data_IF_265605406795
#
_entry.id   IF_265605406795
#
_cell.length_a   1.000
_cell.length_b   1.000
_cell.length_c   1.000
_cell.angle_alpha   90.00
_cell.angle_beta   90.00
_cell.angle_gamma   90.00
#
_symmetry.space_group_name_H-M   'P 1'
#
loop_
_entity.id
_entity.type
_entity.pdbx_description
1 polymer ?
#
# COMPACT_ATOMS: atom_id res chain seq x y z
N UNK A 1 12.76 -9.26 31.64
CA UNK A 1 12.06 -10.80 32.46
C UNK A 1 13.58 -11.25 32.82
N UNK A 2 13.14 -11.57 34.29
CA UNK A 2 14.74 -12.58 34.79
C UNK A 2 14.26 -13.63 34.64
N UNK A 3 15.13 -14.68 33.46
CA UNK A 3 15.26 -16.12 32.92
C UNK A 3 15.88 -16.44 34.02
N UNK A 4 15.17 -17.48 34.81
CA UNK A 4 15.80 -18.03 35.87
C UNK A 4 16.23 -19.36 35.44
N UNK A 5 17.68 -20.08 35.15
CA UNK A 5 18.11 -21.20 34.55
C UNK A 5 17.02 -22.28 35.36
N UNK A 6 16.41 -23.40 34.71
CA UNK A 6 15.43 -24.88 35.23
C UNK A 6 13.80 -24.13 35.80
N UNK A 7 13.89 -23.16 35.52
CA UNK A 7 12.64 -22.48 36.00
C UNK A 7 11.43 -22.16 34.89
N UNK A 8 10.38 -22.10 34.73
CA UNK A 8 9.58 -21.87 33.84
C UNK A 8 8.64 -20.38 34.49
N UNK A 9 8.45 -18.77 33.96
CA UNK A 9 7.59 -18.73 34.25
C UNK A 9 6.20 -18.33 33.79
N UNK A 10 5.15 -18.66 34.57
CA UNK A 10 3.80 -18.51 34.35
C UNK A 10 3.28 -16.94 34.53
N UNK A 11 3.00 -16.02 33.38
CA UNK A 11 2.84 -15.09 33.49
C UNK A 11 0.91 -15.00 33.77
N UNK A 12 -0.06 -15.69 34.05
CA UNK A 12 -1.04 -16.10 34.35
C UNK A 12 -1.33 -15.38 35.86
N UNK A 13 -0.10 -16.44 36.74
CA UNK A 13 0.30 -16.51 37.70
C UNK A 13 1.25 -15.73 38.60
N UNK A 14 1.85 -15.19 37.97
CA UNK A 14 3.23 -14.18 38.18
C UNK A 14 4.09 -14.98 38.95
N UNK A 15 4.34 -16.52 38.94
CA UNK A 15 5.11 -17.27 39.77
C UNK A 15 6.04 -18.26 38.54
N UNK A 16 7.41 -18.42 39.40
CA UNK A 16 8.31 -19.75 38.92
C UNK A 16 7.93 -21.04 39.10
N UNK A 17 7.65 -21.95 38.30
CA UNK A 17 7.58 -23.47 38.03
C UNK A 17 9.14 -24.09 37.88
N UNK A 18 9.47 -25.15 38.68
CA UNK A 18 10.57 -25.58 38.23
C UNK A 18 10.10 -26.72 36.88
N UNK A 19 10.95 -26.63 36.30
CA UNK A 19 10.99 -27.40 34.88
C UNK A 19 11.44 -28.88 35.10
N UNK A 20 10.29 -29.97 35.07
CA UNK A 20 10.43 -31.01 35.47
C UNK A 20 10.56 -32.04 33.91
N UNK A 21 10.90 -33.59 34.26
CA UNK A 21 10.72 -34.34 32.80
C UNK A 21 9.66 -34.66 32.64
N UNK A 22 9.49 -34.97 31.22
CA UNK A 22 7.68 -35.10 30.81
C UNK A 22 6.74 -35.92 31.67
N UNK A 23 7.61 -37.08 32.65
CA UNK A 23 7.03 -38.03 33.06
C UNK A 23 6.86 -37.99 34.70
N UNK A 24 7.55 -36.63 35.12
CA UNK A 24 7.21 -36.74 36.50
C UNK A 24 6.15 -35.22 36.28
N UNK A 25 6.53 -34.18 35.94
CA UNK A 25 5.29 -33.41 35.38
C UNK A 25 3.45 -34.09 34.89
N UNK A 26 2.57 -33.44 35.39
CA UNK A 26 1.18 -33.36 35.29
C UNK A 26 1.06 -33.58 33.66
N UNK A 27 0.52 -34.41 32.80
CA UNK A 27 0.45 -34.61 31.19
C UNK A 27 -0.21 -33.30 30.74
N UNK A 28 -0.89 -32.40 31.68
CA UNK A 28 -1.50 -31.28 30.94
C UNK A 28 -0.28 -30.11 31.69
N UNK A 29 0.43 -30.29 32.34
CA UNK A 29 1.46 -28.92 32.96
C UNK A 29 2.03 -28.39 31.91
N UNK A 30 1.90 -26.80 32.01
CA UNK A 30 2.38 -25.91 31.23
C UNK A 30 4.45 -25.56 31.18
N UNK A 31 4.78 -26.19 32.52
CA UNK A 31 6.17 -26.28 32.92
C UNK A 31 7.12 -27.62 32.62
N UNK A 32 6.54 -28.59 32.15
CA UNK A 32 6.58 -29.96 31.74
C UNK A 32 8.12 -29.41 30.59
N UNK A 33 9.41 -29.97 30.64
CA UNK A 33 10.42 -29.72 29.54
C UNK A 33 9.85 -29.84 28.22
N UNK A 34 8.91 -30.49 27.98
CA UNK A 34 8.34 -30.40 26.35
C UNK A 34 7.64 -29.53 25.73
N UNK A 35 6.97 -29.24 27.04
CA UNK A 35 6.02 -27.87 26.74
C UNK A 35 6.89 -26.80 26.40
N UNK A 36 7.61 -26.30 27.59
CA UNK A 36 8.53 -25.23 27.31
C UNK A 36 9.26 -25.13 26.37
N UNK A 37 9.87 -26.32 25.72
CA UNK A 37 10.86 -26.34 24.49
C UNK A 37 9.80 -25.99 23.48
N UNK A 38 8.85 -26.81 23.24
CA UNK A 38 7.97 -26.43 22.56
C UNK A 38 7.40 -24.55 22.29
N UNK A 39 7.40 -24.10 23.16
CA UNK A 39 6.93 -22.94 23.41
C UNK A 39 7.79 -22.29 23.16
N UNK A 40 8.87 -22.63 23.63
CA UNK A 40 10.32 -21.60 22.87
C UNK A 40 10.88 -21.86 21.47
N UNK A 41 10.24 -22.64 20.90
CA UNK A 41 10.02 -22.95 19.45
C UNK A 41 9.34 -21.81 18.69
N UNK A 42 8.30 -21.71 19.19
CA UNK A 42 7.04 -21.46 18.90
C UNK A 42 7.11 -19.81 18.92
N UNK A 43 7.16 -19.21 20.01
CA UNK A 43 8.03 -18.24 20.20
C UNK A 43 9.09 -17.37 19.42
N UNK A 44 9.94 -17.99 19.05
CA UNK A 44 11.26 -17.64 18.18
C UNK A 44 10.33 -17.16 16.75
N UNK A 45 9.79 -18.53 16.46
CA UNK A 45 8.92 -18.39 15.14
C UNK A 45 8.25 -17.03 14.93
N UNK A 46 7.48 -16.85 16.11
CA UNK A 46 6.32 -15.75 16.32
C UNK A 46 7.08 -14.48 16.59
N UNK A 47 8.33 -14.20 17.03
CA UNK A 47 9.17 -12.99 17.53
C UNK A 47 9.87 -12.81 15.40
N UNK A 48 10.04 -13.75 14.56
CA UNK A 48 10.76 -13.86 13.56
C UNK A 48 9.66 -13.09 12.45
N UNK A 49 8.39 -13.62 12.97
CA UNK A 49 7.00 -13.34 11.79
C UNK A 49 6.93 -12.19 12.30
N UNK A 50 6.96 -11.72 13.49
CA UNK A 50 6.66 -10.16 13.69
C UNK A 50 7.80 -9.35 13.10
N UNK A 51 9.06 -9.66 13.17
CA UNK A 51 10.30 -8.74 12.60
C UNK A 51 9.97 -8.97 11.28
N UNK A 52 9.56 -9.92 10.71
CA UNK A 52 9.68 -10.14 9.04
C UNK A 52 8.37 -9.00 8.67
N UNK A 53 7.23 -9.02 9.33
CA UNK A 53 5.68 -7.78 9.23
C UNK A 53 6.49 -6.30 9.57
N UNK A 54 7.19 -6.11 10.69
CA UNK A 54 7.54 -4.95 11.14
C UNK A 54 8.77 -4.53 9.92
N UNK A 55 9.68 -5.58 9.15
CA UNK A 55 10.69 -5.13 8.04
C UNK A 55 10.20 -4.52 6.57
N UNK A 56 8.89 -5.55 6.26
CA UNK A 56 7.80 -5.44 5.68
C UNK A 56 7.10 -4.17 5.36
N UNK A 57 6.28 -3.83 6.57
CA UNK A 57 5.97 -2.58 6.54
C UNK A 57 6.68 -1.24 6.73
N UNK A 58 8.11 -1.36 7.14
CA UNK A 58 8.94 -0.39 6.85
C UNK A 58 9.73 0.17 5.74
N UNK A 59 9.43 -1.04 5.02
CA UNK A 59 9.75 -1.19 3.24
C UNK A 59 8.91 -0.26 2.50
N UNK A 60 7.36 -0.66 3.03
CA UNK A 60 6.09 -0.31 2.07
C UNK A 60 6.35 1.30 2.47
N UNK A 61 5.95 1.60 3.88
CA UNK A 61 6.28 3.17 4.02
C UNK A 61 7.25 4.27 3.41
N UNK A 62 8.16 3.24 2.98
CA UNK A 62 10.13 4.14 3.11
C UNK A 62 9.83 3.99 1.11
N UNK A 63 9.13 3.47 0.32
CA UNK A 63 8.48 2.99 -1.06
C UNK A 63 8.92 4.54 -1.76
N UNK A 64 9.43 4.22 -3.15
CA UNK A 64 9.44 5.67 -3.83
C UNK A 64 8.49 6.10 -4.43
N UNK A 65 7.50 5.16 -4.76
CA UNK A 65 5.86 5.33 -4.97
C UNK A 65 5.36 6.29 -4.23
N UNK A 66 5.77 6.01 -2.87
CA UNK A 66 4.95 7.41 -1.66
C UNK A 66 5.51 8.85 -1.87
N UNK A 67 6.31 8.69 -3.11
CA UNK A 67 6.78 10.38 -3.23
C UNK A 67 5.97 11.12 -3.71
N UNK A 68 5.38 9.98 -5.01
CA UNK A 68 4.59 10.80 -5.83
C UNK A 68 3.14 11.04 -5.31
N UNK A 69 2.23 11.52 -5.30
CA UNK A 69 1.06 11.82 -5.51
C UNK A 69 -0.28 10.89 -5.45
N UNK A 70 0.37 10.26 -6.81
CA UNK A 70 -0.40 9.06 -7.49
C UNK A 70 -0.34 8.15 -6.61
N UNK A 71 1.00 7.41 -7.28
CA UNK A 71 1.28 6.60 -6.45
C UNK A 71 1.08 5.90 -5.17
N UNK A 72 1.41 7.30 -4.29
CA UNK A 72 1.53 6.93 -2.72
C UNK A 72 -0.26 7.45 -2.59
N UNK A 73 -1.23 7.98 -3.09
CA UNK A 73 -2.14 8.33 -2.40
C UNK A 73 -3.12 7.23 -2.69
N UNK A 74 -2.61 6.01 -4.30
CA UNK A 74 -3.39 4.86 -4.26
C UNK A 74 -2.77 3.72 -3.42
N UNK A 75 -1.79 3.47 -3.15
CA UNK A 75 -1.22 3.06 -2.11
C UNK A 75 -1.49 3.19 -0.68
N UNK A 76 -1.74 4.39 -0.31
CA UNK A 76 -2.12 4.78 1.16
C UNK A 76 -3.80 4.24 1.22
N UNK A 77 -4.37 4.38 -0.22
CA UNK A 77 -5.80 3.67 -0.06
C UNK A 77 -6.19 2.29 0.61
N UNK A 78 -5.19 1.34 -0.63
CA UNK A 78 -5.27 -0.31 -0.43
C UNK A 78 -4.28 -0.23 1.00
N UNK A 79 -3.70 -0.04 1.65
CA UNK A 79 -2.98 -0.55 2.54
C UNK A 79 -3.26 0.25 4.25
N UNK A 80 -3.48 1.66 4.05
CA UNK A 80 -4.38 2.08 5.16
C UNK A 80 -5.77 2.19 5.23
N UNK A 81 -6.66 1.80 6.24
CA UNK A 81 -8.19 2.62 6.21
C UNK A 81 -8.05 3.90 6.32
N UNK A 82 -7.31 4.81 5.72
CA UNK A 82 -7.46 6.40 5.69
C UNK A 82 -9.11 6.53 5.25
N UNK A 83 -9.89 7.87 5.95
CA UNK A 83 -10.85 7.85 5.24
C UNK A 83 -10.41 8.99 4.29
N UNK A 84 -11.24 9.28 3.43
CA UNK A 84 -12.12 10.07 1.94
C UNK A 84 -11.27 11.34 1.98
N UNK A 85 -10.66 11.88 2.67
CA UNK A 85 -10.17 13.19 2.97
C UNK A 85 -8.63 13.51 1.58
N UNK A 86 -8.06 12.71 1.44
CA UNK A 86 -6.96 12.55 0.23
C UNK A 86 -7.89 12.46 -1.04
N UNK A 87 -8.95 12.56 -1.25
CA UNK A 87 -9.79 11.70 -2.29
C UNK A 87 -9.48 13.29 -3.37
N UNK A 88 -9.58 14.43 -2.65
CA UNK A 88 -9.69 15.45 -3.73
C UNK A 88 -7.93 15.71 -4.73
N UNK A 89 -7.07 15.87 -3.87
CA UNK A 89 -5.62 16.25 -4.39
C UNK A 89 -5.61 14.93 -5.03
N UNK A 90 -5.50 13.75 -4.70
CA UNK A 90 -5.37 13.02 -5.89
C UNK A 90 -6.20 12.67 -7.13
N UNK A 91 -7.28 13.17 -7.34
CA UNK A 91 -8.41 13.25 -8.29
C UNK A 91 -7.56 14.44 -8.93
N UNK A 92 -7.10 15.78 -8.42
CA UNK A 92 -6.29 16.52 -9.05
C UNK A 92 -4.59 16.27 -9.68
N UNK A 93 -4.33 15.48 -8.86
CA UNK A 93 -3.20 14.95 -9.34
C UNK A 93 -3.17 13.86 -10.78
N UNK A 94 -4.25 13.09 -10.45
CA UNK A 94 -4.53 11.94 -11.78
C UNK A 94 -5.26 12.85 -13.30
N UNK A 95 -5.58 14.07 -13.41
CA UNK A 95 -6.28 14.54 -14.37
C UNK A 95 -5.12 15.42 -14.76
N UNK A 96 -4.36 15.83 -14.05
CA UNK A 96 -2.83 16.48 -14.39
C UNK A 96 -1.89 15.96 -15.02
N UNK A 97 -2.08 14.70 -14.33
CA UNK A 97 -0.63 13.45 -15.31
C UNK A 97 -0.99 13.28 -16.34
N UNK A 98 -2.52 12.63 -16.55
CA UNK A 98 -3.14 12.36 -17.54
C UNK A 98 -3.30 13.50 -18.87
N UNK A 99 -2.40 14.89 -18.82
CA UNK A 99 -2.53 15.97 -19.58
C UNK A 99 -1.46 15.76 -20.74
N UNK A 100 -1.87 15.53 -21.74
CA UNK A 100 -0.86 14.75 -23.14
C UNK A 100 -1.23 15.87 -24.11
N UNK A 101 -0.37 16.52 -24.88
CA UNK A 101 0.10 17.07 -26.03
C UNK A 101 -1.56 16.95 -27.58
N UNK A 102 -2.09 17.43 -27.23
CA UNK A 102 -2.96 16.32 -28.72
C UNK A 102 -2.61 16.91 -29.96
N UNK A 103 -1.12 17.78 -29.81
CA UNK A 103 -0.37 18.56 -31.26
C UNK A 103 -1.01 19.04 -31.87
N UNK A 104 -0.06 20.22 -32.26
CA UNK A 104 -0.64 21.42 -33.16
C UNK A 104 -0.99 21.04 -34.75
N UNK A 105 -2.63 21.08 -34.80
CA UNK A 105 -3.28 21.54 -36.04
C UNK A 105 -2.68 22.60 -36.60
N UNK A 106 -1.64 22.52 -37.95
CA UNK A 106 -2.28 24.19 -38.84
C UNK A 106 -3.52 24.29 -39.29
N UNK A 107 -3.89 25.31 -38.82
CA UNK A 107 -5.09 26.01 -39.55
C UNK A 107 -4.76 26.81 -40.69
N UNK A 108 -5.23 26.89 -41.79
CA UNK A 108 -4.81 27.32 -42.65
C UNK A 108 -5.57 28.69 -42.50
N UNK A 109 -4.91 29.76 -42.68
CA UNK A 109 -6.10 30.85 -42.42
C UNK A 109 -6.20 30.82 -43.59
N UNK A 110 -7.63 31.58 -44.13
CA UNK A 110 -8.60 31.32 -45.38
C UNK A 110 -7.34 32.69 -46.44
N UNK A 111 -6.25 33.28 -46.03
CA UNK A 111 -5.79 34.30 -46.97
C UNK A 111 -4.98 33.41 -48.10
N UNK A 112 -5.25 32.15 -48.51
CA UNK A 112 -3.71 31.04 -49.08
C UNK A 112 -4.67 30.34 -50.19
N UNK A 113 -5.94 30.43 -49.99
CA UNK A 113 -6.99 29.52 -50.55
C UNK A 113 -7.49 29.78 -51.94
N UNK A 114 -6.54 30.33 -52.70
CA UNK A 114 -6.71 31.32 -54.07
C UNK A 114 -5.45 31.31 -54.83
N UNK A 115 -4.66 30.32 -55.29
CA UNK A 115 -4.07 30.03 -56.63
C UNK A 115 -3.41 28.68 -56.40
N UNK A 116 -3.72 27.68 -57.49
CA UNK A 116 -2.99 26.40 -57.89
C UNK A 116 -3.67 25.34 -56.95
N UNK A 117 -4.55 24.76 -56.94
CA UNK A 117 -4.98 23.28 -57.03
C UNK A 117 -4.07 22.21 -56.06
N UNK A 118 -4.09 22.22 -54.78
CA UNK A 118 -4.27 21.08 -54.15
C UNK A 118 -5.30 21.35 -52.40
N UNK A 119 -6.12 20.05 -53.20
CA UNK A 119 -7.40 19.99 -52.16
C UNK A 119 -6.65 19.84 -51.05
N UNK A 120 -6.68 20.74 -49.71
CA UNK A 120 -6.13 20.19 -48.54
C UNK A 120 -7.27 19.14 -47.89
N UNK A 121 -7.10 18.36 -47.19
CA UNK A 121 -7.51 17.37 -46.41
C UNK A 121 -8.81 18.38 -45.39
N UNK A 122 -10.06 17.73 -45.59
CA UNK A 122 -11.44 18.28 -44.95
C UNK A 122 -10.62 17.66 -43.58
N UNK A 123 -10.62 18.06 -42.70
CA UNK A 123 -10.41 17.46 -40.36
C UNK A 123 -11.94 17.80 -40.74
N UNK A 124 -13.09 17.69 -41.05
CA UNK A 124 -14.04 16.82 -40.04
C UNK A 124 -14.07 16.15 -39.37
N UNK A 125 -13.81 15.95 -38.02
CA UNK A 125 -14.04 15.03 -37.25
C UNK A 125 -12.73 14.92 -35.75
N UNK A 126 -11.93 16.09 -35.45
CA UNK A 126 -11.90 15.62 -34.26
C UNK A 126 -12.28 16.18 -33.62
N UNK A 127 -13.25 14.63 -32.82
CA UNK A 127 -13.99 15.09 -31.49
C UNK A 127 -13.19 14.80 -30.88
N UNK A 128 -13.33 16.07 -29.74
CA UNK A 128 -12.90 15.72 -28.34
C UNK A 128 -13.95 15.92 -27.33
N UNK A 129 -14.50 14.42 -27.02
CA UNK A 129 -15.17 14.59 -25.82
C UNK A 129 -14.21 14.46 -24.54
N UNK A 130 -15.09 15.67 -23.76
CA UNK A 130 -15.45 15.27 -22.04
C UNK A 130 -16.15 16.74 -22.20
N UNK A 131 -17.68 16.63 -21.30
CA UNK A 131 -18.40 17.82 -21.09
C UNK A 131 -18.22 18.55 -20.33
N UNK A 132 -19.21 19.71 -19.96
CA UNK A 132 -20.34 19.57 -19.80
C UNK A 132 -20.86 20.82 -19.80
N UNK A 133 -21.69 21.47 -21.15
CA UNK A 133 -22.53 22.81 -21.36
C UNK A 133 -23.48 22.98 -20.26
N UNK A 134 -23.57 23.44 -19.24
CA UNK A 134 -24.20 24.21 -18.41
C UNK A 134 -24.61 25.65 -19.49
N UNK A 135 -25.87 25.72 -19.86
CA UNK A 135 -26.85 26.81 -20.18
C UNK A 135 -27.25 27.43 -18.74
N UNK A 136 -26.96 28.08 -18.39
CA UNK A 136 -27.71 28.99 -17.13
C UNK A 136 -29.04 29.74 -18.55
N UNK A 137 -30.07 29.96 -18.24
CA UNK A 137 -31.00 30.95 -18.88
C UNK A 137 -31.32 31.59 -20.16
#
# INVERSE_FOLDING_TARGET
MLEIPGYYYDASKNKYFKIEKAHTAPSQASWSADAVKRRRREDVVREETRRKAALVKRHVRRHCLRRDILGGGLLRRETEHVEARMGAELRCAAWAGGVADKGRLPFVSGAGAGAGGRRTPNVCCLWVGCGVAYTSE
#
